data_IF_844707310000
#
_entry.id   IF_844707310000
#
_cell.length_a   1.000
_cell.length_b   1.000
_cell.length_c   1.000
_cell.angle_alpha   90.00
_cell.angle_beta   90.00
_cell.angle_gamma   90.00
#
_symmetry.space_group_name_H-M   'P 1'
#
loop_
_entity.id
_entity.type
_entity.pdbx_description
1 polymer ?
#
# COMPACT_ATOMS: atom_id res chain seq x y z
N UNK A 1 27.99 -13.92 3.58
CA UNK A 1 27.87 -13.09 2.90
C UNK A 1 26.51 -12.71 2.34
N UNK A 2 25.73 -13.57 2.24
CA UNK A 2 24.53 -14.34 2.02
C UNK A 2 23.60 -13.13 2.75
N UNK A 3 23.68 -13.41 4.28
CA UNK A 3 22.45 -12.71 4.66
C UNK A 3 22.91 -11.63 4.72
N UNK A 4 23.23 -10.55 4.96
CA UNK A 4 23.48 -9.41 4.32
C UNK A 4 22.37 -9.07 3.20
N UNK A 5 22.49 -9.87 1.86
CA UNK A 5 22.15 -9.96 0.81
C UNK A 5 20.83 -10.01 0.65
N UNK A 6 20.31 -10.78 1.64
CA UNK A 6 18.81 -11.17 2.12
C UNK A 6 18.26 -9.68 3.07
N UNK A 7 18.88 -9.68 3.70
CA UNK A 7 18.23 -8.35 5.04
C UNK A 7 17.95 -7.14 3.96
N UNK A 8 19.05 -6.93 3.09
CA UNK A 8 18.94 -5.74 2.11
C UNK A 8 18.03 -5.73 0.84
N UNK A 9 17.20 -6.80 0.00
CA UNK A 9 16.11 -7.24 -0.17
C UNK A 9 14.76 -6.70 0.35
N UNK A 10 14.57 -7.65 1.57
CA UNK A 10 13.45 -7.33 2.65
C UNK A 10 13.99 -5.73 3.10
N UNK A 11 14.49 -5.33 3.36
CA UNK A 11 14.42 -3.59 3.44
C UNK A 11 14.01 -3.10 2.20
N UNK A 12 14.61 -3.12 1.15
CA UNK A 12 14.54 -2.40 -0.04
C UNK A 12 12.65 -2.72 -0.34
N UNK A 13 12.42 -4.65 -0.68
CA UNK A 13 10.82 -5.07 -0.59
C UNK A 13 10.08 -4.10 0.74
N UNK A 14 10.15 -3.61 1.87
CA UNK A 14 9.74 -3.34 2.63
C UNK A 14 9.41 -1.70 2.55
N UNK A 15 10.79 -0.89 1.74
CA UNK A 15 10.59 0.50 1.81
C UNK A 15 9.86 1.05 0.36
N UNK A 16 9.96 -0.05 -0.54
CA UNK A 16 8.79 -0.10 -1.76
C UNK A 16 7.41 -0.38 -1.42
N UNK A 17 7.31 -1.14 -0.52
CA UNK A 17 5.91 -1.02 -0.17
C UNK A 17 4.93 -0.06 0.35
N UNK A 18 5.86 0.21 1.57
CA UNK A 18 5.41 1.50 2.40
C UNK A 18 5.48 3.02 1.25
N UNK A 19 6.58 3.00 0.39
CA UNK A 19 6.28 4.34 -0.42
C UNK A 19 5.08 4.26 -1.32
N UNK A 20 4.97 2.72 -2.26
CA UNK A 20 3.73 2.55 -2.86
C UNK A 20 2.46 2.87 -2.09
N UNK A 21 2.48 2.44 -0.57
CA UNK A 21 1.14 2.79 0.18
C UNK A 21 0.96 4.24 0.14
N UNK A 22 2.06 4.63 0.48
CA UNK A 22 1.82 6.59 0.45
C UNK A 22 1.43 6.99 -0.72
N UNK A 23 1.91 6.52 -1.87
CA UNK A 23 1.66 7.47 -3.22
C UNK A 23 0.37 6.85 -3.77
N UNK A 24 -0.37 5.70 -3.55
CA UNK A 24 -1.80 5.04 -3.44
C UNK A 24 -2.82 5.95 -3.10
N UNK A 25 -2.39 5.97 -1.80
CA UNK A 25 -2.93 6.57 -0.80
C UNK A 25 -3.28 8.46 -0.81
N UNK A 26 -2.04 9.14 -0.91
CA UNK A 26 -2.14 9.90 -1.56
C UNK A 26 -2.72 10.53 -2.39
N UNK A 27 -3.09 9.39 -3.53
CA UNK A 27 -3.57 9.78 -4.72
C UNK A 27 -4.98 9.52 -4.36
N UNK A 28 -5.36 8.76 -4.04
CA UNK A 28 -7.01 8.49 -3.37
C UNK A 28 -7.51 10.07 -2.70
N UNK A 29 -6.58 10.03 -1.79
CA UNK A 29 -6.88 11.58 -1.16
C UNK A 29 -7.06 12.46 -2.19
N UNK A 30 -6.92 12.75 -3.13
CA UNK A 30 -7.62 13.44 -4.09
C UNK A 30 -8.85 13.56 -4.90
N UNK A 31 -9.33 12.27 -4.96
CA UNK A 31 -10.78 11.74 -5.17
C UNK A 31 -11.72 11.98 -4.02
N UNK A 32 -11.57 11.60 -2.66
CA UNK A 32 -12.23 11.63 -1.41
C UNK A 32 -10.95 12.03 -0.28
N UNK A 33 -10.97 13.68 -0.05
CA UNK A 33 -10.22 14.19 0.66
C UNK A 33 -11.31 13.38 2.39
N UNK A 34 -12.44 13.77 2.41
CA UNK A 34 -13.08 13.20 3.45
C UNK A 34 -12.60 12.10 4.15
N UNK A 35 -12.33 11.17 3.35
CA UNK A 35 -12.22 9.56 3.82
C UNK A 35 -10.78 9.50 4.39
N UNK A 36 -9.76 10.49 4.21
CA UNK A 36 -8.31 10.75 4.31
C UNK A 36 -7.95 11.72 5.40
N UNK A 37 -9.23 12.14 5.83
CA UNK A 37 -8.63 13.60 6.62
C UNK A 37 -8.06 13.34 7.86
N UNK A 38 -8.08 11.75 7.92
CA UNK A 38 -7.05 11.93 9.72
C UNK A 38 -6.23 11.35 9.52
N UNK A 39 -5.76 11.15 7.94
CA UNK A 39 -4.26 10.61 7.74
C UNK A 39 -3.41 11.48 7.48
N UNK A 40 -1.97 11.54 8.46
CA UNK A 40 -0.94 11.95 8.32
C UNK A 40 0.04 11.60 7.46
N UNK A 41 0.16 12.41 6.02
CA UNK A 41 0.90 12.15 5.35
C UNK A 41 2.70 11.77 5.31
N UNK A 42 2.36 13.23 6.77
CA UNK A 42 4.00 13.58 6.73
C UNK A 42 4.57 12.56 8.01
N UNK A 43 3.50 11.89 8.59
CA UNK A 43 4.37 10.64 9.36
C UNK A 43 5.48 10.01 8.79
N UNK A 44 6.83 9.52 9.03
CA UNK A 44 7.35 8.13 8.11
C UNK A 44 6.73 7.26 9.24
N UNK A 45 6.34 5.75 9.15
CA UNK A 45 6.42 4.76 9.91
C UNK A 45 5.75 3.78 9.66
N UNK A 46 6.14 2.46 10.12
CA UNK A 46 5.12 1.16 9.54
C UNK A 46 3.69 1.37 9.94
N UNK A 47 3.34 1.80 11.06
CA UNK A 47 1.81 2.19 11.52
C UNK A 47 1.30 2.92 10.65
N UNK A 48 1.15 4.24 9.74
CA UNK A 48 0.65 4.63 8.94
C UNK A 48 0.51 3.82 7.41
N UNK A 49 1.65 2.97 7.31
CA UNK A 49 1.35 1.91 6.27
C UNK A 49 0.27 1.06 6.47
N UNK A 50 0.15 0.19 7.67
CA UNK A 50 -0.69 -0.33 8.29
C UNK A 50 -1.90 0.26 8.23
N UNK A 51 -2.43 1.01 8.61
CA UNK A 51 -3.48 2.33 8.55
C UNK A 51 -4.15 2.28 7.33
N UNK A 52 -2.77 2.37 6.27
CA UNK A 52 -3.19 2.73 4.93
C UNK A 52 -3.83 1.80 3.82
N UNK A 53 -2.57 0.50 4.41
CA UNK A 53 -2.92 -1.02 3.76
C UNK A 53 -4.67 -1.19 4.68
N UNK A 54 -5.22 -0.80 5.75
CA UNK A 54 -6.64 -1.44 6.01
C UNK A 54 -7.23 -0.58 5.40
N UNK A 55 -7.71 0.71 5.39
CA UNK A 55 -8.24 1.83 4.80
C UNK A 55 -8.36 1.01 3.16
N UNK A 56 -7.09 0.55 2.41
CA UNK A 56 -6.94 0.35 1.27
C UNK A 56 -8.20 -0.74 0.87
N UNK A 57 -7.88 -1.97 1.98
CA UNK A 57 -8.67 -3.39 1.68
C UNK A 57 -9.75 -3.43 2.53
N UNK A 58 -9.91 -1.72 3.36
CA UNK A 58 -11.55 -1.48 3.72
C UNK A 58 -13.10 -2.25 2.76
N UNK A 59 -13.70 -3.10 3.18
CA UNK A 59 -14.59 -3.56 2.33
C UNK A 59 -15.30 -2.99 2.37
N UNK A 60 -15.80 -1.52 3.10
CA UNK A 60 -16.75 -0.76 3.40
C UNK A 60 -16.36 1.04 2.79
N UNK A 61 -15.21 0.74 2.25
CA UNK A 61 -15.19 2.26 1.25
C UNK A 61 -16.43 2.12 0.32
N UNK A 62 -16.67 3.27 0.52
CA UNK A 62 -18.11 3.61 -0.31
C UNK A 62 -17.53 4.05 -2.18
N UNK A 63 -17.46 2.23 -2.42
CA UNK A 63 -16.39 2.26 -4.18
C UNK A 63 -17.36 2.88 -4.95
N UNK A 64 -18.96 2.41 -4.55
CA UNK A 64 -20.03 2.60 -5.50
C UNK A 64 -20.37 3.92 -6.03
N UNK A 65 -20.42 5.20 -5.16
CA UNK A 65 -19.82 6.68 -5.45
C UNK A 65 -18.76 7.48 -6.19
N UNK A 66 -17.53 6.29 -5.91
CA UNK A 66 -16.41 6.70 -6.00
C UNK A 66 -16.39 6.86 -7.74
N UNK A 67 -15.77 7.61 -8.41
CA UNK A 67 -15.67 7.92 -9.79
C UNK A 67 -14.81 6.56 -10.97
N UNK A 68 -14.71 6.71 -11.93
CA UNK A 68 -13.98 5.66 -12.20
C UNK A 68 -12.40 5.33 -12.30
N UNK A 69 -11.98 6.51 -12.07
CA UNK A 69 -10.33 6.71 -11.94
C UNK A 69 -10.20 5.81 -10.55
N UNK A 70 -10.84 6.31 -9.34
CA UNK A 70 -10.59 6.03 -8.26
C UNK A 70 -10.87 4.27 -7.99
N UNK A 71 -11.74 3.91 -8.56
CA UNK A 71 -12.35 2.50 -8.96
C UNK A 71 -11.16 1.85 -9.39
N UNK A 72 -10.40 2.02 -10.48
CA UNK A 72 -9.32 1.62 -10.74
C UNK A 72 -7.61 1.66 -10.25
N UNK A 73 -7.74 2.48 -9.31
CA UNK A 73 -6.82 2.80 -8.96
C UNK A 73 -6.87 1.88 -7.49
N UNK A 74 -8.33 1.94 -6.75
CA UNK A 74 -8.41 1.11 -6.03
C UNK A 74 -8.16 -0.63 -6.14
N UNK A 75 -8.64 -1.29 -7.08
CA UNK A 75 -8.39 -2.61 -8.08
C UNK A 75 -7.23 -2.58 -8.25
N UNK A 76 -6.20 -1.67 -8.87
CA UNK A 76 -4.58 -1.33 -8.99
C UNK A 76 -3.83 -2.26 -7.95
N UNK A 77 -3.85 -1.08 -6.74
CA UNK A 77 -3.43 -0.99 -5.20
C UNK A 77 -3.81 -2.92 -4.98
N UNK A 78 -5.14 -3.17 -4.97
CA UNK A 78 -5.34 -4.61 -4.51
C UNK A 78 -4.57 -5.45 -5.11
N UNK A 79 -4.60 -6.10 -6.74
CA UNK A 79 -3.74 -6.52 -7.08
C UNK A 79 -2.42 -6.34 -7.20
N UNK A 80 -1.59 -5.34 -6.88
CA UNK A 80 -0.32 -4.76 -6.86
C UNK A 80 -0.01 -5.45 -5.42
N UNK A 81 -1.04 -5.28 -4.04
CA UNK A 81 -0.86 -6.44 -3.31
C UNK A 81 -0.72 -7.55 -2.85
N UNK A 82 -1.65 -8.61 -3.77
CA UNK A 82 -2.21 -9.35 -4.26
C UNK A 82 -1.07 -10.34 -4.17
N UNK A 83 -0.63 -9.64 -5.60
CA UNK A 83 0.72 -10.30 -6.07
C UNK A 83 2.13 -10.39 -5.31
N UNK A 84 2.23 -9.46 -4.29
CA UNK A 84 3.28 -8.88 -3.32
C UNK A 84 3.81 -10.20 -2.31
N UNK A 85 2.09 -10.41 -1.88
CA UNK A 85 2.39 -11.76 -1.04
C UNK A 85 3.25 -12.51 -1.44
N UNK A 86 3.14 -13.28 -3.08
CA UNK A 86 3.79 -14.62 -3.37
C UNK A 86 4.91 -13.96 -3.72
N UNK A 87 5.32 -12.81 -4.01
CA UNK A 87 6.42 -12.54 -4.55
C UNK A 87 7.40 -12.84 -3.05
N UNK A 88 7.01 -12.25 -2.19
CA UNK A 88 7.62 -12.24 -0.62
C UNK A 88 7.54 -13.56 -0.32
N UNK A 89 7.06 -14.38 -0.17
CA UNK A 89 6.80 -16.19 -0.10
C UNK A 89 8.36 -16.51 -0.63
N UNK A 90 8.16 -16.28 -2.51
CA UNK A 90 9.44 -17.09 -3.23
C UNK A 90 10.72 -16.16 -2.93
N UNK A 91 11.02 -14.87 -2.46
CA UNK A 91 11.92 -14.56 -1.92
C UNK A 91 12.31 -15.06 -0.79
N UNK A 92 11.32 -15.28 0.11
CA UNK A 92 11.87 -16.09 1.59
C UNK A 92 12.85 -17.40 1.58
N UNK A 93 11.82 -18.32 0.13
CA UNK A 93 12.37 -19.99 -0.40
C UNK A 93 13.96 -19.90 -1.08
N UNK A 94 14.11 -19.00 -1.30
CA UNK A 94 15.57 -18.92 -2.30
C UNK A 94 16.61 -18.35 -1.28
#
# INVERSE_FOLDING_TARGET
MAFKLVALIMAIYILSQHAFTIFVARRMSRYDPNYFKDVDFSSLGIRLSFRLTRMLFDPHLPAENYSAGMKGLLLAARIVYAGIIPLFVVLMTI
#
